data_IF_304394539694
#
_entry.id   IF_304394539694
#
_cell.length_a   1.000
_cell.length_b   1.000
_cell.length_c   1.000
_cell.angle_alpha   90.00
_cell.angle_beta   90.00
_cell.angle_gamma   90.00
#
_symmetry.space_group_name_H-M   'P 1'
#
loop_
_entity.id
_entity.type
_entity.pdbx_description
1 polymer ?
#
# COMPACT_ATOMS: atom_id res chain seq x y z
N UNK A 1 47.47 -26.64 -43.74
CA UNK A 1 46.57 -25.50 -43.94
C UNK A 1 46.35 -25.79 -41.96
N UNK A 2 46.10 -24.74 -40.96
CA UNK A 2 46.28 -24.76 -39.69
C UNK A 2 45.10 -25.09 -38.76
N UNK A 3 45.19 -25.23 -37.68
CA UNK A 3 44.33 -24.95 -36.44
C UNK A 3 43.69 -24.30 -36.03
N UNK A 4 42.79 -23.87 -35.54
CA UNK A 4 41.80 -23.05 -34.83
C UNK A 4 40.50 -23.34 -34.31
N UNK A 5 40.53 -23.85 -32.87
CA UNK A 5 39.53 -24.20 -31.86
C UNK A 5 38.69 -22.89 -31.89
N UNK A 6 37.37 -22.42 -31.31
CA UNK A 6 36.75 -21.04 -30.68
C UNK A 6 35.53 -21.37 -30.61
N UNK A 7 35.26 -21.83 -29.51
CA UNK A 7 33.45 -21.49 -28.77
C UNK A 7 33.53 -19.67 -28.93
N UNK A 8 32.07 -20.38 -28.53
CA UNK A 8 31.20 -18.84 -28.11
C UNK A 8 29.83 -19.28 -27.83
N UNK A 9 29.73 -19.80 -26.40
CA UNK A 9 28.14 -19.98 -25.71
C UNK A 9 27.55 -18.63 -25.84
N UNK A 10 26.58 -18.24 -25.74
CA UNK A 10 25.63 -18.34 -25.15
C UNK A 10 23.87 -18.41 -25.19
N UNK A 11 23.68 -19.57 -24.75
CA UNK A 11 22.19 -19.82 -24.36
C UNK A 11 21.86 -20.37 -23.30
N UNK A 12 22.06 -19.72 -22.54
CA UNK A 12 21.99 -20.04 -20.88
C UNK A 12 21.77 -18.63 -20.34
N UNK A 13 20.19 -17.92 -20.60
CA UNK A 13 19.75 -16.84 -19.45
C UNK A 13 18.52 -16.71 -19.70
N UNK A 14 17.48 -17.78 -19.40
CA UNK A 14 16.37 -17.76 -19.07
C UNK A 14 16.05 -18.88 -17.96
N UNK A 15 16.30 -19.33 -17.14
CA UNK A 15 15.86 -20.29 -16.07
C UNK A 15 16.56 -19.86 -14.73
N UNK A 16 16.16 -18.56 -13.95
CA UNK A 16 16.54 -18.29 -12.78
C UNK A 16 14.91 -18.03 -12.32
N UNK A 17 14.15 -17.68 -13.35
CA UNK A 17 12.17 -17.28 -12.77
C UNK A 17 11.19 -18.47 -13.08
N UNK A 18 11.75 -19.48 -13.82
CA UNK A 18 11.00 -20.97 -13.68
C UNK A 18 10.78 -21.74 -12.32
N UNK A 19 12.26 -21.71 -11.60
CA UNK A 19 12.06 -22.02 -10.30
C UNK A 19 10.84 -21.79 -9.30
N UNK A 20 10.96 -20.16 -8.87
CA UNK A 20 10.20 -19.46 -8.05
C UNK A 20 9.11 -19.66 -7.92
N UNK A 21 8.57 -19.57 -9.77
CA UNK A 21 7.22 -19.43 -9.25
C UNK A 21 6.32 -20.88 -9.55
N UNK A 22 7.01 -22.12 -9.75
CA UNK A 22 6.82 -23.37 -9.58
C UNK A 22 6.26 -23.64 -7.70
N UNK A 23 6.88 -23.00 -7.20
CA UNK A 23 7.08 -23.07 -5.58
C UNK A 23 6.06 -22.20 -4.86
N UNK A 24 5.65 -20.96 -5.52
CA UNK A 24 4.72 -20.34 -5.39
C UNK A 24 2.67 -21.13 -5.64
N UNK A 25 3.20 -21.60 -7.07
CA UNK A 25 1.98 -22.79 -7.64
C UNK A 25 1.70 -23.71 -6.78
N UNK A 26 3.18 -24.67 -6.41
CA UNK A 26 2.57 -25.69 -5.14
C UNK A 26 2.10 -25.14 -3.95
N UNK A 27 2.58 -23.68 -3.23
CA UNK A 27 1.91 -23.54 -2.10
C UNK A 27 0.68 -23.15 -2.13
N UNK A 28 0.09 -22.37 -3.05
CA UNK A 28 -1.43 -21.93 -3.56
C UNK A 28 -2.24 -23.33 -4.45
N UNK A 29 -1.57 -24.47 -4.49
CA UNK A 29 -2.49 -25.60 -5.31
C UNK A 29 -4.08 -25.68 -4.64
N UNK A 30 -3.85 -26.16 -3.24
CA UNK A 30 -5.09 -25.73 -2.87
C UNK A 30 -6.56 -24.89 -3.19
N UNK A 31 -5.85 -23.70 -3.47
CA UNK A 31 -6.90 -22.10 -3.74
C UNK A 31 -7.48 -22.27 -5.08
N UNK A 32 -8.78 -22.35 -4.91
CA UNK A 32 -9.11 -22.52 -6.33
C UNK A 32 -9.19 -20.69 -7.25
N UNK A 33 -9.07 -20.19 -7.67
CA UNK A 33 -8.82 -19.11 -8.73
C UNK A 33 -9.87 -18.70 -8.54
N UNK A 34 -11.13 -19.51 -8.13
CA UNK A 34 -11.90 -18.23 -7.98
C UNK A 34 -11.62 -17.24 -6.13
N UNK A 35 -11.05 -18.34 -5.36
CA UNK A 35 -10.68 -17.56 -4.13
C UNK A 35 -9.67 -16.68 -4.74
N UNK A 36 -8.66 -17.00 -5.29
CA UNK A 36 -7.40 -15.70 -5.58
C UNK A 36 -7.89 -14.34 -6.22
N UNK A 37 -9.38 -14.47 -7.05
CA UNK A 37 -10.28 -13.57 -8.07
C UNK A 37 -10.96 -12.59 -6.19
N UNK A 38 -11.48 -13.38 -5.65
CA UNK A 38 -12.84 -12.64 -4.89
C UNK A 38 -11.78 -11.70 -3.99
N UNK A 39 -10.12 -12.46 -3.27
CA UNK A 39 -9.86 -11.60 -2.85
C UNK A 39 -8.93 -9.94 -2.97
N UNK A 40 -9.19 -9.55 -4.12
CA UNK A 40 -9.45 -8.65 -4.99
C UNK A 40 -10.19 -7.48 -5.82
N UNK A 41 -10.02 -6.34 -5.17
CA UNK A 41 -11.13 -5.66 -5.28
C UNK A 41 -10.38 -5.17 -6.66
N UNK A 42 -9.37 -4.80 -6.99
CA UNK A 42 -9.38 -3.91 -8.29
C UNK A 42 -8.99 -4.96 -9.52
N UNK A 43 -9.94 -6.13 -9.26
CA UNK A 43 -10.27 -6.93 -10.54
C UNK A 43 -11.41 -7.14 -11.32
N UNK A 44 -12.11 -5.79 -9.93
CA UNK A 44 -13.97 -5.40 -11.11
C UNK A 44 -13.85 -4.42 -11.15
N UNK A 45 -12.52 -3.54 -11.46
CA UNK A 45 -12.28 -2.46 -11.89
C UNK A 45 -11.89 -2.18 -13.30
N UNK A 46 -11.10 -3.35 -13.81
CA UNK A 46 -10.40 -3.67 -14.86
C UNK A 46 -9.37 -3.54 -15.33
N UNK A 47 -8.42 -3.04 -13.93
CA UNK A 47 -7.24 -2.74 -13.80
C UNK A 47 -6.27 -4.20 -13.55
N UNK A 48 -5.22 -4.33 -14.32
CA UNK A 48 -4.17 -5.58 -14.17
C UNK A 48 -3.08 -5.03 -13.39
N UNK A 49 -2.53 -6.13 -11.97
CA UNK A 49 -1.83 -5.37 -11.77
C UNK A 49 -0.39 -6.07 -12.43
N UNK A 50 0.76 -5.45 -11.53
CA UNK A 50 2.34 -5.46 -11.99
C UNK A 50 2.29 -6.95 -11.66
N UNK A 51 1.92 -7.75 -11.21
CA UNK A 51 1.97 -9.22 -10.80
C UNK A 51 1.54 -10.56 -10.81
N UNK A 52 1.74 -11.76 -10.99
CA UNK A 52 0.38 -12.39 -11.62
C UNK A 52 -0.49 -12.98 -10.39
N UNK A 53 -1.40 -13.47 -9.94
CA UNK A 53 -2.04 -13.15 -9.38
C UNK A 53 -1.79 -14.38 -8.46
N UNK A 54 -1.11 -15.34 -8.23
CA UNK A 54 -0.69 -16.26 -6.85
C UNK A 54 0.32 -15.49 -6.54
N UNK A 55 1.00 -14.88 -6.86
CA UNK A 55 1.98 -13.39 -6.56
C UNK A 55 1.49 -12.74 -5.91
N UNK A 56 0.56 -11.84 -6.05
CA UNK A 56 -0.52 -10.99 -5.61
C UNK A 56 -0.91 -11.42 -3.84
N UNK A 57 -1.40 -12.25 -4.27
CA UNK A 57 -2.22 -13.47 -3.47
C UNK A 57 -0.80 -13.19 -1.91
N UNK A 58 0.24 -14.20 -2.15
CA UNK A 58 0.82 -14.20 -1.41
C UNK A 58 1.46 -13.29 -0.98
N UNK A 59 2.05 -12.23 -1.27
CA UNK A 59 2.55 -10.90 -0.78
C UNK A 59 1.58 -10.05 -0.22
N UNK A 60 0.19 -9.92 -0.39
CA UNK A 60 -0.74 -9.92 0.54
C UNK A 60 -0.87 -10.39 1.56
N UNK A 61 -0.50 -11.40 1.78
CA UNK A 61 -0.79 -12.42 3.09
C UNK A 61 0.44 -12.30 3.98
N UNK A 62 1.99 -12.26 3.20
CA UNK A 62 3.04 -11.53 3.98
C UNK A 62 3.00 -10.22 4.28
N UNK A 63 2.49 -9.07 3.36
CA UNK A 63 2.52 -7.66 4.03
C UNK A 63 1.39 -7.87 5.29
N UNK A 64 0.71 -8.24 5.60
CA UNK A 64 -0.37 -7.72 6.11
C UNK A 64 -0.21 -8.64 7.86
N UNK A 65 1.02 -9.25 7.95
CA UNK A 65 1.86 -10.13 8.86
C UNK A 65 2.78 -8.66 8.99
N UNK A 66 2.65 -8.49 10.79
CA UNK A 66 3.21 -7.46 11.63
C UNK A 66 4.44 -8.07 11.72
N UNK A 67 5.74 -7.59 11.27
CA UNK A 67 7.13 -8.03 11.86
C UNK A 67 7.29 -6.67 12.70
N UNK A 68 8.91 -6.70 13.67
CA UNK A 68 9.53 -6.11 14.15
C UNK A 68 10.53 -4.84 12.77
N UNK A 69 9.85 -3.81 12.97
CA UNK A 69 10.91 -3.05 11.86
C UNK A 69 12.54 -3.14 11.72
N UNK A 70 13.01 -3.81 13.01
CA UNK A 70 14.36 -4.40 12.85
C UNK A 70 14.44 -5.58 12.15
N UNK A 71 13.72 -6.82 12.49
CA UNK A 71 13.74 -8.37 12.07
C UNK A 71 13.67 -7.93 10.43
N UNK A 72 12.40 -6.72 10.64
CA UNK A 72 11.78 -6.64 9.01
C UNK A 72 13.17 -5.58 8.06
N UNK A 73 14.58 -4.35 8.75
CA UNK A 73 15.30 -4.33 7.79
C UNK A 73 16.65 -5.63 7.61
N UNK A 74 17.05 -6.07 8.55
CA UNK A 74 17.45 -7.12 8.55
C UNK A 74 17.42 -7.99 7.52
N UNK A 75 16.17 -8.40 7.21
CA UNK A 75 15.95 -9.68 5.76
C UNK A 75 15.56 -8.62 5.14
N UNK A 76 15.28 -7.60 4.84
CA UNK A 76 14.97 -6.74 3.73
C UNK A 76 16.85 -6.39 2.91
N UNK A 77 17.43 -6.32 3.73
CA UNK A 77 19.31 -6.26 3.15
C UNK A 77 19.50 -7.57 2.41
N UNK A 78 18.53 -8.19 2.82
CA UNK A 78 19.33 -10.00 2.29
C UNK A 78 18.61 -10.41 0.84
N UNK A 79 17.72 -9.67 0.33
CA UNK A 79 16.86 -9.25 -0.53
C UNK A 79 17.63 -8.93 -2.06
N UNK A 80 17.53 -9.59 -3.21
CA UNK A 80 17.87 -9.34 -4.36
C UNK A 80 17.51 -7.84 -4.73
N UNK A 81 18.26 -7.02 -5.10
CA UNK A 81 17.91 -5.84 -5.65
C UNK A 81 16.23 -6.24 -6.67
N UNK A 82 16.29 -7.14 -7.56
CA UNK A 82 15.31 -7.46 -8.82
C UNK A 82 14.04 -7.81 -7.95
N UNK A 83 14.49 -8.00 -6.44
CA UNK A 83 13.24 -8.93 -5.92
C UNK A 83 12.40 -7.56 -5.08
N UNK A 84 13.31 -6.71 -4.72
CA UNK A 84 13.03 -5.23 -3.93
C UNK A 84 12.71 -4.59 -4.55
N UNK A 85 12.89 -3.96 -6.07
CA UNK A 85 12.20 -3.15 -7.39
C UNK A 85 11.08 -4.12 -7.38
N UNK A 86 10.62 -5.43 -7.58
CA UNK A 86 9.38 -5.72 -7.99
C UNK A 86 8.39 -5.60 -6.72
N UNK A 87 8.90 -5.84 -5.49
CA UNK A 87 8.06 -5.53 -4.45
C UNK A 87 7.61 -4.41 -4.23
N UNK A 88 8.81 -2.93 -4.32
CA UNK A 88 8.60 -1.82 -4.22
C UNK A 88 7.63 -1.05 -5.32
N UNK A 89 7.44 -2.13 -6.95
CA UNK A 89 6.21 -1.73 -7.69
C UNK A 89 4.98 -2.12 -7.63
N UNK A 90 5.02 -3.03 -6.69
CA UNK A 90 3.85 -4.25 -5.99
C UNK A 90 3.22 -2.88 -4.88
N UNK A 91 4.02 -2.07 -3.98
CA UNK A 91 3.66 -1.95 -2.65
C UNK A 91 3.29 -0.29 -3.21
N UNK A 92 3.71 0.16 -4.26
CA UNK A 92 3.04 1.40 -5.31
C UNK A 92 1.74 1.09 -5.98
N UNK A 93 1.99 0.11 -6.89
CA UNK A 93 0.25 -0.13 -6.95
C UNK A 93 -0.64 -0.48 -5.81
N UNK A 94 -0.64 -0.81 -5.12
CA UNK A 94 -1.25 -0.85 -3.69
C UNK A 94 -1.48 0.57 -3.44
N UNK A 95 -0.38 1.43 -2.85
CA UNK A 95 -1.00 2.47 -2.49
C UNK A 95 -1.46 3.52 -3.45
N UNK A 96 -1.56 3.15 -4.41
CA UNK A 96 -2.36 4.04 -6.18
C UNK A 96 -3.40 3.85 -5.49
N UNK A 97 -4.08 2.03 -5.44
CA UNK A 97 -4.99 1.30 -5.47
C UNK A 97 -6.00 1.56 -4.39
N UNK A 98 -4.95 1.80 -3.18
CA UNK A 98 -5.91 1.71 -1.93
C UNK A 98 -6.86 2.75 -1.35
N UNK A 99 -8.15 2.42 -1.19
CA UNK A 99 -9.73 3.24 -1.24
C UNK A 99 -9.39 3.82 -0.07
N UNK A 100 -9.90 5.09 0.14
CA UNK A 100 -9.58 6.11 0.68
C UNK A 100 -10.83 5.94 2.11
N UNK A 101 -11.54 4.87 1.91
CA UNK A 101 -12.64 3.95 3.02
C UNK A 101 -12.20 2.57 3.12
N UNK A 102 -11.36 2.13 4.47
CA UNK A 102 -11.77 0.23 3.88
C UNK A 102 -12.42 0.14 3.82
N UNK A 103 -12.94 -0.79 2.84
CA UNK A 103 -13.81 -1.93 2.65
C UNK A 103 -13.80 -3.04 3.70
N UNK A 104 -14.41 -3.36 4.29
CA UNK A 104 -14.70 -4.24 5.72
C UNK A 104 -14.20 -5.57 5.32
N UNK A 105 -14.45 -5.94 3.89
CA UNK A 105 -13.96 -7.71 3.97
C UNK A 105 -12.82 -7.70 2.38
N UNK A 106 -11.79 -6.92 2.66
CA UNK A 106 -10.81 -6.62 2.06
C UNK A 106 -9.79 -7.19 2.33
N UNK A 107 -9.46 -8.74 1.71
CA UNK A 107 -7.65 -9.34 1.75
C UNK A 107 -6.44 -8.61 1.30
N UNK A 108 -6.58 -7.07 2.00
CA UNK A 108 -5.58 -6.16 1.39
C UNK A 108 -4.80 -6.02 2.99
N UNK A 109 -3.52 -5.95 2.87
CA UNK A 109 -2.51 -5.30 3.69
C UNK A 109 -3.34 -4.19 3.91
N UNK A 110 -3.49 -3.43 5.33
CA UNK A 110 -3.68 -2.09 6.07
C UNK A 110 -2.54 -1.04 5.64
N UNK A 111 -3.14 0.42 5.04
CA UNK A 111 -2.16 0.94 4.29
C UNK A 111 -1.23 1.25 5.59
N UNK A 112 -1.34 1.24 6.48
CA UNK A 112 -0.08 1.63 7.55
C UNK A 112 1.21 0.46 7.55
N UNK A 113 0.88 -0.67 7.49
CA UNK A 113 1.53 -1.49 6.75
C UNK A 113 2.21 -1.66 5.24
N UNK A 114 1.65 -1.11 4.50
CA UNK A 114 2.30 -1.28 3.41
C UNK A 114 3.25 0.26 3.15
N UNK A 115 2.86 1.40 3.70
CA UNK A 115 4.12 2.44 4.20
C UNK A 115 5.53 2.09 5.12
N UNK A 116 4.69 0.82 6.38
CA UNK A 116 6.17 0.51 7.03
C UNK A 116 6.77 -0.32 6.08
N UNK A 117 5.98 -1.08 4.97
CA UNK A 117 7.61 -2.09 4.58
C UNK A 117 7.80 -1.68 3.05
N UNK A 118 7.08 -0.44 2.60
CA UNK A 118 7.84 0.65 1.65
C UNK A 118 9.16 1.24 2.15
N UNK A 119 8.73 1.63 3.25
CA UNK A 119 10.21 2.79 4.16
C UNK A 119 11.00 1.54 4.29
N UNK A 120 10.94 0.27 5.01
CA UNK A 120 12.34 -0.17 5.27
C UNK A 120 12.98 -1.17 3.84
N UNK A 121 12.08 -0.98 2.57
CA UNK A 121 13.16 -1.37 1.55
C UNK A 121 13.55 -0.23 1.30
N UNK A 122 12.91 1.15 1.03
CA UNK A 122 13.73 2.01 0.63
C UNK A 122 14.95 2.30 1.58
N UNK A 123 15.07 2.27 2.84
CA UNK A 123 15.77 2.09 3.85
C UNK A 123 17.30 1.39 3.68
N UNK A 124 16.49 0.19 3.28
CA UNK A 124 17.94 -0.54 3.14
C UNK A 124 18.40 -0.80 1.88
N UNK A 125 18.05 -0.42 0.76
CA UNK A 125 18.15 -0.74 -0.64
C UNK A 125 18.06 0.86 -1.30
N UNK A 126 18.72 1.96 -0.58
CA UNK A 126 18.51 3.35 -0.57
C UNK A 126 19.35 3.98 -2.15
N UNK A 127 20.20 3.09 -1.66
CA UNK A 127 21.90 3.60 -2.81
C UNK A 127 21.29 2.94 -4.36
N UNK A 128 21.01 1.80 -4.32
CA UNK A 128 20.83 1.18 -5.39
C UNK A 128 19.23 1.79 -6.10
N UNK A 129 18.33 1.85 -5.41
CA UNK A 129 17.17 2.80 -6.07
C UNK A 129 17.56 3.96 -6.80
N UNK A 130 18.08 4.86 -6.13
CA UNK A 130 18.58 6.24 -6.32
C UNK A 130 19.05 6.19 -7.44
N UNK A 131 20.30 4.82 -8.19
CA UNK A 131 21.26 4.80 -9.17
C UNK A 131 20.46 4.14 -10.19
N UNK A 132 18.95 3.50 -9.93
CA UNK A 132 18.69 2.44 -10.62
C UNK A 132 17.94 3.60 -11.58
N UNK A 133 17.80 3.58 -13.03
CA UNK A 133 16.91 4.60 -13.74
C UNK A 133 15.40 4.22 -13.56
N UNK A 134 14.92 2.38 -13.95
CA UNK A 134 13.85 2.08 -13.61
C UNK A 134 13.10 2.34 -12.27
N UNK A 135 13.95 2.51 -11.08
CA UNK A 135 13.35 3.11 -10.12
C UNK A 135 13.20 4.51 -10.04
N UNK A 136 13.32 5.45 -10.86
CA UNK A 136 13.17 6.87 -11.28
C UNK A 136 11.73 6.95 -10.98
N UNK A 137 10.75 6.79 -11.90
CA UNK A 137 9.20 7.05 -12.08
C UNK A 137 8.52 6.67 -10.32
N UNK A 138 8.95 5.49 -10.23
CA UNK A 138 8.15 4.81 -8.67
C UNK A 138 8.61 5.91 -8.09
N UNK A 139 9.81 6.28 -7.59
CA UNK A 139 10.34 7.55 -6.68
C UNK A 139 9.35 8.59 -7.23
N UNK A 140 9.46 9.55 -8.16
CA UNK A 140 8.89 10.46 -8.37
C UNK A 140 7.61 10.46 -8.14
N UNK A 141 6.46 9.17 -8.65
CA UNK A 141 5.43 9.26 -7.96
C UNK A 141 5.27 8.76 -6.44
N UNK A 142 5.90 8.25 -6.00
CA UNK A 142 5.65 7.51 -4.25
C UNK A 142 6.17 9.51 -3.68
N UNK A 143 7.25 10.18 -4.11
CA UNK A 143 6.88 11.53 -3.86
C UNK A 143 5.86 12.45 -3.86
N UNK A 144 5.37 12.58 -5.01
CA UNK A 144 4.36 12.99 -5.17
C UNK A 144 3.35 12.69 -4.42
N UNK A 145 2.70 11.35 -4.03
CA UNK A 145 1.99 10.45 -3.86
C UNK A 145 2.08 11.38 -1.68
N UNK A 146 3.21 11.04 -1.44
CA UNK A 146 3.50 11.13 0.21
C UNK A 146 3.26 12.91 0.52
N UNK A 147 3.82 13.78 -0.90
CA UNK A 147 2.85 14.91 -0.86
C UNK A 147 1.11 15.48 -0.45
N UNK A 148 0.74 14.69 -1.14
CA UNK A 148 -0.43 14.73 -1.32
C UNK A 148 -0.83 13.83 0.31
N UNK A 149 -0.83 13.37 0.09
CA UNK A 149 -1.29 12.36 1.80
C UNK A 149 -0.51 13.38 3.24
N UNK A 150 0.14 13.80 2.97
CA UNK A 150 0.76 14.81 4.04
C UNK A 150 -0.11 16.14 4.41
N UNK A 151 -0.53 16.40 2.95
CA UNK A 151 -1.44 17.67 2.77
C UNK A 151 -3.05 17.42 2.94
N UNK A 152 -3.51 15.98 2.47
CA UNK A 152 -4.73 15.70 3.12
C UNK A 152 -4.90 15.09 4.81
N UNK A 153 -3.45 14.88 5.50
CA UNK A 153 -3.56 14.58 6.71
C UNK A 153 -3.49 16.03 7.57
N UNK A 154 -3.04 17.31 6.97
CA UNK A 154 -3.14 18.19 7.26
C UNK A 154 -4.35 18.86 7.14
N UNK A 155 -5.22 18.71 6.34
CA UNK A 155 -6.42 19.34 6.02
C UNK A 155 -7.43 18.29 6.65
N UNK A 156 -7.12 17.05 6.84
CA UNK A 156 -8.24 16.49 7.91
C UNK A 156 -7.96 16.59 9.18
N UNK A 157 -6.89 17.03 10.22
CA UNK A 157 -6.30 17.01 11.48
C UNK A 157 -7.40 18.89 11.60
N UNK A 158 -7.18 19.80 10.66
CA UNK A 158 -7.95 21.09 10.59
C UNK A 158 -9.71 20.87 10.83
N UNK A 159 -9.80 19.70 10.12
CA UNK A 159 -11.58 19.96 9.80
C UNK A 159 -11.80 18.86 11.07
N UNK A 160 -11.20 18.11 11.65
CA UNK A 160 -11.26 17.46 13.06
C UNK A 160 -11.34 18.96 14.48
N UNK A 161 -10.25 19.58 14.28
CA UNK A 161 -10.25 20.94 15.12
C UNK A 161 -11.68 21.65 14.82
N UNK A 162 -12.29 21.78 13.71
CA UNK A 162 -13.09 22.46 13.65
C UNK A 162 -14.31 21.60 14.02
N UNK A 163 -14.49 20.71 14.01
CA UNK A 163 -15.48 19.79 14.13
C UNK A 163 -15.89 19.46 15.70
N UNK A 164 -14.45 19.48 16.65
CA UNK A 164 -14.09 19.84 17.93
C UNK A 164 -14.93 20.86 18.59
N UNK A 165 -14.55 21.99 18.03
CA UNK A 165 -14.91 23.37 18.08
C UNK A 165 -16.70 23.49 17.90
N UNK A 166 -17.24 23.15 17.06
CA UNK A 166 -18.41 22.81 16.47
C UNK A 166 -19.54 21.66 17.62
N UNK A 167 -18.58 21.36 18.06
CA UNK A 167 -19.45 19.90 19.18
C UNK A 167 -19.28 20.64 20.58
N UNK A 168 -18.16 21.20 20.83
CA UNK A 168 -18.47 22.17 22.36
C UNK A 168 -18.99 23.41 22.12
N UNK A 169 -19.66 24.37 21.31
CA UNK A 169 -20.35 25.39 20.66
C UNK A 169 -21.68 24.91 21.26
N UNK A 170 -21.70 23.52 20.59
CA UNK A 170 -22.98 23.12 20.48
C UNK A 170 -23.67 22.44 21.95
N UNK A 171 -22.80 21.92 22.58
CA UNK A 171 -22.87 21.55 23.90
C UNK A 171 -23.18 22.84 24.97
N UNK A 172 -22.43 23.80 24.54
CA UNK A 172 -22.62 25.24 25.87
C UNK A 172 -23.79 25.88 25.10
N UNK A 173 -24.37 25.63 24.05
CA UNK A 173 -25.69 26.08 23.59
C UNK A 173 -26.97 25.05 24.41
N UNK A 174 -26.89 24.17 24.38
CA UNK A 174 -27.60 22.85 25.06
C UNK A 174 -27.25 23.85 26.63
N UNK A 175 -26.39 23.72 27.22
CA UNK A 175 -26.08 24.23 28.56
C UNK A 175 -27.04 25.38 29.10
N UNK A 176 -26.60 26.70 28.29
CA UNK A 176 -27.15 28.04 27.97
C UNK A 176 -29.15 27.63 28.16
N UNK A 177 -29.24 27.06 27.01
CA UNK A 177 -30.78 26.61 26.65
C UNK A 177 -31.56 26.38 27.33
N UNK A 178 -30.42 25.20 28.23
CA UNK A 178 -30.84 24.48 29.82
C UNK A 178 -31.01 26.14 30.99
N UNK A 179 -31.05 27.13 31.01
CA UNK A 179 -31.20 28.07 31.71
C UNK A 179 -32.11 28.75 31.06
N UNK A 180 -32.97 28.78 29.83
CA UNK A 180 -34.09 30.12 29.19
C UNK A 180 -34.90 29.46 30.16
N UNK A 181 -35.44 30.78 30.91
CA UNK A 181 -36.43 30.43 31.83
C UNK A 181 -37.87 29.72 31.54
N UNK A 182 -38.44 28.83 32.02
CA UNK A 182 -39.83 28.29 31.58
C UNK A 182 -40.89 28.74 31.50
N UNK A 183 -40.82 29.60 30.98
CA UNK A 183 -41.50 30.91 30.50
C UNK A 183 -41.60 31.69 29.14
N UNK A 184 -42.31 31.52 28.15
CA UNK A 184 -41.81 32.84 27.59
C UNK A 184 -43.53 33.41 27.36
N UNK A 185 -43.70 34.77 27.25
CA UNK A 185 -44.94 36.02 27.18
C UNK A 185 -45.03 35.96 25.55
N UNK A 186 -45.27 35.45 24.71
CA UNK A 186 -45.66 36.06 23.13
C UNK A 186 -46.87 37.15 23.26
N UNK A 187 -46.41 38.18 22.68
CA UNK A 187 -47.34 39.06 22.22
C UNK A 187 -48.45 39.28 21.29
N UNK A 188 -49.42 38.40 20.69
CA UNK A 188 -49.92 38.49 20.08
C UNK A 188 -51.29 39.80 19.59
N UNK A 189 -50.84 40.49 18.42
CA UNK A 189 -51.03 41.82 18.03
C UNK A 189 -52.66 41.29 16.92
N UNK A 190 -53.75 41.75 17.44
CA UNK A 190 -54.83 41.38 16.56
C UNK A 190 -55.59 42.87 15.42
#
# INVERSE_FOLDING_TARGET
MAIGSGSNNNFMKLTENSCEENEIERATEHMSDSDLLQSRPWTKEGIEPPLSPRKCFALNLMLSQRFSSQFLQEEARGLSFDSVLTIAKYLHFLLSWSPPVPEENTSLPPLELVIEWLNVLLDSHFQQIRLAEDAKDIISSLEEKVAHMTKWQSESKALLGTLAEVSRQFEERQKNNNKMGDYCIEVVSF
#
